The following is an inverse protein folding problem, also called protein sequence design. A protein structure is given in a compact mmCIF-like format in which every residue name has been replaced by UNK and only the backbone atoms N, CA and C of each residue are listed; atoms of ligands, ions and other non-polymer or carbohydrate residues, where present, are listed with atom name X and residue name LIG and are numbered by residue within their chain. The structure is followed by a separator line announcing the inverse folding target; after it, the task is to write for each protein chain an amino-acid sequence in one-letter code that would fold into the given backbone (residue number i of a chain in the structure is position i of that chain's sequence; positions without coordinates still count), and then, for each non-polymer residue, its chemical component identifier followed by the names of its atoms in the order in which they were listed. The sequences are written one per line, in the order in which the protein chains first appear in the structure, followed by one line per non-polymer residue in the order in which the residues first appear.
data_IF_833991404468
#
_entry.id   IF_833991404468
#
_cell.length_a   1.000
_cell.length_b   1.000
_cell.length_c   1.000
_cell.angle_alpha   90.00
_cell.angle_beta   90.00
_cell.angle_gamma   90.00
#
_symmetry.space_group_name_H-M   'P 1'
#
loop_
_entity.id
_entity.type
_entity.pdbx_description
1 polymer ?
#
# COMPACT_ATOMS: atom_id res chain seq x y z
N UNK A 1 23.73 13.71 42.12
CA UNK A 1 23.78 13.07 40.73
C UNK A 1 22.54 13.68 39.77
N UNK A 2 23.11 13.10 38.29
CA UNK A 2 22.75 13.33 37.07
C UNK A 2 21.66 12.24 36.46
N UNK A 3 20.59 12.90 36.23
CA UNK A 3 19.61 11.98 35.81
C UNK A 3 19.77 12.34 33.99
N UNK A 4 20.10 11.57 33.26
CA UNK A 4 19.95 11.38 32.16
C UNK A 4 18.66 10.94 31.48
N UNK A 5 17.84 11.24 30.31
CA UNK A 5 17.05 10.67 29.72
C UNK A 5 17.49 10.06 28.36
N UNK A 6 17.43 9.00 28.00
CA UNK A 6 17.70 8.32 26.55
C UNK A 6 16.26 8.56 26.04
N UNK A 7 16.90 8.99 24.62
CA UNK A 7 15.65 9.67 23.71
C UNK A 7 14.72 8.43 23.41
N UNK A 8 13.56 9.21 23.40
CA UNK A 8 12.26 8.06 23.39
C UNK A 8 11.53 7.54 24.69
N UNK A 9 12.26 7.44 25.59
CA UNK A 9 11.68 6.88 26.43
C UNK A 9 11.28 7.35 27.57
N UNK A 10 10.01 7.25 28.68
CA UNK A 10 9.62 7.63 29.93
C UNK A 10 10.24 6.93 31.16
N UNK A 11 11.06 5.64 30.79
CA UNK A 11 11.45 4.82 31.85
C UNK A 11 12.35 4.94 32.10
N UNK A 12 12.99 5.67 33.18
CA UNK A 12 14.49 6.42 33.49
C UNK A 12 15.22 4.78 34.69
N UNK A 13 15.81 4.63 34.45
CA UNK A 13 16.80 3.90 35.28
C UNK A 13 17.87 4.15 35.81
N UNK A 14 18.25 3.73 37.27
CA UNK A 14 18.79 4.01 38.31
C UNK A 14 20.21 3.45 37.27
N UNK A 15 21.59 4.13 37.24
CA UNK A 15 22.87 4.11 36.61
C UNK A 15 23.52 3.21 37.35
N UNK A 16 22.97 2.98 38.78
CA UNK A 16 23.92 2.17 39.57
C UNK A 16 23.59 0.30 39.86
N UNK A 17 22.08 0.44 39.83
CA UNK A 17 21.38 -0.70 40.11
C UNK A 17 20.21 -1.37 38.92
N UNK A 18 20.34 -0.43 37.83
CA UNK A 18 19.22 -0.77 36.73
C UNK A 18 18.08 -0.86 36.82
N UNK A 19 17.93 -0.89 38.20
CA UNK A 19 15.90 -0.53 38.34
C UNK A 19 15.64 0.84 37.99
N UNK A 20 14.37 0.53 37.72
CA UNK A 20 13.70 2.01 37.22
C UNK A 20 13.15 2.66 38.44
N UNK A 21 13.35 3.93 38.05
CA UNK A 21 13.03 5.02 39.01
C UNK A 21 11.50 5.38 39.06
N UNK A 22 10.69 5.33 40.66
CA UNK A 22 9.84 5.61 40.89
C UNK A 22 9.26 7.40 40.66
N UNK A 23 8.08 7.54 40.39
CA UNK A 23 7.70 8.74 39.91
C UNK A 23 8.31 9.68 41.07
N UNK A 24 8.06 9.89 42.64
CA UNK A 24 8.53 10.65 43.64
C UNK A 24 10.09 10.65 43.67
N UNK A 25 10.73 9.70 43.11
CA UNK A 25 12.22 10.04 42.66
C UNK A 25 12.24 11.28 41.53
N UNK A 26 12.17 10.73 40.33
CA UNK A 26 12.09 11.84 39.50
C UNK A 26 11.48 13.14 39.80
N UNK A 27 10.59 12.81 40.64
CA UNK A 27 10.11 14.81 40.54
C UNK A 27 10.55 15.33 41.50
N UNK A 28 11.41 14.49 42.35
CA UNK A 28 12.37 15.31 43.59
C UNK A 28 13.55 15.78 43.14
N UNK A 29 14.21 14.98 42.17
CA UNK A 29 15.28 14.86 41.95
C UNK A 29 15.90 15.40 39.80
N UNK A 30 14.88 15.45 39.45
CA UNK A 30 14.85 16.18 37.74
C UNK A 30 14.83 17.93 38.42
N UNK A 31 15.34 17.98 36.75
CA UNK A 31 14.62 19.67 36.50
C UNK A 31 13.32 19.78 36.10
N UNK A 32 12.32 20.77 36.47
CA UNK A 32 11.15 21.34 35.84
C UNK A 32 11.38 20.95 34.23
N UNK A 33 12.14 20.96 33.73
CA UNK A 33 12.76 20.93 32.08
C UNK A 33 12.23 19.23 31.95
N UNK A 34 13.24 18.54 32.72
CA UNK A 34 13.07 17.33 32.74
C UNK A 34 11.63 16.39 33.36
N UNK A 35 11.42 17.18 34.09
CA UNK A 35 10.18 16.39 34.90
C UNK A 35 9.15 16.33 33.71
N UNK A 36 8.88 17.71 32.72
CA UNK A 36 7.84 18.10 31.58
C UNK A 36 7.92 17.03 30.84
N UNK A 37 9.32 17.01 30.31
CA UNK A 37 9.44 15.88 29.39
C UNK A 37 9.49 14.42 29.42
N UNK A 38 9.64 14.17 30.61
CA UNK A 38 9.43 12.75 31.22
C UNK A 38 7.80 12.35 31.27
N UNK A 39 6.63 13.50 31.55
CA UNK A 39 5.75 13.65 31.97
C UNK A 39 4.89 13.32 30.27
N UNK A 40 5.06 14.06 29.28
CA UNK A 40 4.92 14.11 28.18
C UNK A 40 4.87 12.80 27.25
N UNK A 41 6.12 12.32 27.46
CA UNK A 41 6.67 10.96 26.98
C UNK A 41 5.86 9.78 27.48
N UNK A 42 5.94 9.88 29.03
CA UNK A 42 4.59 8.77 29.84
C UNK A 42 3.17 8.83 29.41
N UNK A 43 2.79 10.17 28.94
CA UNK A 43 1.07 10.22 28.45
C UNK A 43 1.40 10.04 27.07
N UNK A 44 2.02 10.18 26.07
CA UNK A 44 2.34 9.60 24.84
C UNK A 44 2.55 7.78 24.37
N UNK A 45 3.39 7.47 25.35
CA UNK A 45 3.18 6.05 25.79
C UNK A 45 1.95 5.72 25.84
N UNK A 46 1.05 6.06 27.30
CA UNK A 46 -0.26 5.56 27.46
C UNK A 46 -1.46 5.64 26.59
N UNK A 47 -1.02 6.69 25.94
CA UNK A 47 -2.37 7.23 25.12
C UNK A 47 -2.12 5.85 24.05
N UNK A 48 -0.59 6.00 23.36
CA UNK A 48 -0.53 5.10 22.29
C UNK A 48 -0.49 3.89 22.61
N UNK A 49 -1.34 3.06 23.81
CA UNK A 49 -1.07 1.73 23.84
C UNK A 49 -2.93 1.60 24.03
N UNK A 50 -3.96 2.87 24.36
CA UNK A 50 -5.34 2.74 23.98
C UNK A 50 -5.58 2.02 22.85
N UNK A 51 -6.75 1.33 22.55
CA UNK A 51 -7.54 1.13 22.12
C UNK A 51 -8.01 2.10 20.90
N UNK A 52 -8.72 2.74 21.36
CA UNK A 52 -9.10 4.11 20.80
C UNK A 52 -8.04 5.13 20.10
N UNK A 53 -6.58 5.11 20.29
CA UNK A 53 -5.87 6.26 20.03
C UNK A 53 -5.55 5.73 18.01
N UNK A 54 -5.72 6.62 17.67
CA UNK A 54 -5.47 6.90 16.05
C UNK A 54 -4.78 8.36 15.75
N UNK A 55 -4.08 7.56 14.76
CA UNK A 55 -2.97 8.71 14.61
C UNK A 55 -3.58 10.00 13.64
N UNK A 56 -3.19 10.86 13.47
CA UNK A 56 -3.21 12.30 12.50
C UNK A 56 -3.04 11.24 11.45
N UNK A 57 -3.77 11.55 9.41
CA UNK A 57 -2.83 10.89 8.41
C UNK A 57 -2.70 12.04 7.49
N UNK A 58 -2.56 13.16 7.82
CA UNK A 58 -2.07 14.24 7.21
C UNK A 58 -0.69 14.30 7.00
N UNK A 59 -0.40 14.35 6.13
CA UNK A 59 1.17 14.63 5.48
C UNK A 59 2.20 15.51 6.23
N UNK A 60 2.19 15.97 6.93
CA UNK A 60 2.78 17.04 7.47
C UNK A 60 2.36 17.32 9.30
N UNK A 61 1.48 16.30 9.44
CA UNK A 61 1.19 16.08 11.35
C UNK A 61 1.53 14.64 11.90
N UNK A 62 2.48 14.60 12.84
CA UNK A 62 2.84 13.84 13.47
C UNK A 62 2.06 13.67 14.62
N UNK A 63 1.06 14.09 15.03
CA UNK A 63 -0.07 14.24 16.16
C UNK A 63 -0.51 13.10 16.21
N UNK A 64 -1.08 12.30 17.35
CA UNK A 64 -2.10 11.62 17.76
C UNK A 64 -3.02 11.09 18.35
N UNK A 65 -4.40 11.14 18.36
CA UNK A 65 -5.55 11.55 19.81
C UNK A 65 -6.11 10.10 20.00
N UNK A 66 -6.87 10.32 21.30
CA UNK A 66 -7.87 9.31 21.42
C UNK A 66 -9.19 9.92 21.10
N UNK A 67 -10.00 8.72 20.20
CA UNK A 67 -11.24 9.11 19.63
C UNK A 67 -11.94 8.21 20.12
N UNK A 68 -13.22 8.54 21.21
CA UNK A 68 -14.29 7.53 21.73
C UNK A 68 -15.27 7.91 20.75
N UNK A 69 -16.25 7.02 20.41
CA UNK A 69 -17.80 7.30 20.40
C UNK A 69 -17.80 6.90 18.87
N UNK A 70 -17.04 6.39 18.41
CA UNK A 70 -17.59 4.88 17.29
C UNK A 70 -17.83 5.44 15.47
N UNK A 71 -17.77 6.97 16.12
CA UNK A 71 -17.80 7.94 14.40
C UNK A 71 -16.88 8.01 14.24
N UNK A 72 -16.44 6.97 12.59
CA UNK A 72 -15.57 6.77 11.90
C UNK A 72 -14.54 8.54 11.30
N UNK A 73 -15.11 9.62 11.61
CA UNK A 73 -14.53 11.05 11.28
C UNK A 73 -14.13 11.03 12.73
N UNK A 74 -12.38 11.32 12.54
CA UNK A 74 -11.49 12.25 13.45
C UNK A 74 -10.75 13.08 12.98
N UNK A 75 -11.42 13.98 13.95
CA UNK A 75 -10.38 15.62 13.65
C UNK A 75 -9.20 16.03 14.48
N UNK A 76 -8.40 16.38 14.04
CA UNK A 76 -7.12 15.92 14.38
C UNK A 76 -7.25 17.49 15.30
N UNK A 77 -6.85 17.39 16.56
CA UNK A 77 -6.74 18.51 17.57
C UNK A 77 -5.38 19.55 17.37
N UNK A 78 -4.22 18.72 17.07
CA UNK A 78 -3.00 19.41 16.38
C UNK A 78 -3.05 20.27 15.08
N UNK A 79 -3.55 19.92 13.90
CA UNK A 79 -4.03 20.59 12.71
C UNK A 79 -5.47 20.85 11.94
N UNK A 80 -6.17 20.33 12.82
CA UNK A 80 -8.12 20.49 12.74
C UNK A 80 -7.77 19.05 11.05
N UNK A 81 -7.10 18.80 10.30
CA UNK A 81 -7.05 17.79 9.13
C UNK A 81 -7.85 16.37 9.65
N UNK A 82 -8.69 15.82 9.02
CA UNK A 82 -10.04 14.71 9.45
C UNK A 82 -9.40 13.24 9.18
N UNK A 83 -9.56 12.66 9.76
CA UNK A 83 -8.84 11.04 9.38
C UNK A 83 -10.37 10.29 9.14
N UNK A 84 -10.02 9.29 8.69
CA UNK A 84 -11.02 7.72 9.07
C UNK A 84 -10.56 7.04 9.90
N UNK A 85 -11.32 6.79 10.79
CA UNK A 85 -10.38 6.07 11.84
C UNK A 85 -11.02 4.42 11.58
N UNK A 86 -12.13 3.78 10.60
CA UNK A 86 -12.53 2.90 10.71
C UNK A 86 -11.21 2.22 9.35
N UNK A 87 -11.20 2.90 8.08
CA UNK A 87 -10.07 2.66 6.85
C UNK A 87 -8.73 3.14 7.22
N UNK A 88 -8.34 3.82 7.89
CA UNK A 88 -6.88 4.49 8.21
C UNK A 88 -6.28 5.18 6.86
N UNK A 89 -7.29 5.95 6.28
CA UNK A 89 -7.06 7.08 5.76
C UNK A 89 -7.28 8.65 5.97
N UNK A 90 -7.14 9.64 4.94
CA UNK A 90 -7.52 11.07 5.09
C UNK A 90 -8.87 11.00 4.77
N UNK A 91 -9.72 11.40 5.56
CA UNK A 91 -11.10 11.93 5.44
C UNK A 91 -11.49 11.99 4.19
N UNK A 92 -12.62 11.67 3.17
CA UNK A 92 -13.15 12.21 2.30
C UNK A 92 -14.33 12.78 2.60
N UNK A 93 -14.83 14.21 2.24
CA UNK A 93 -16.17 14.70 2.23
C UNK A 93 -17.16 14.47 1.54
N UNK A 94 -18.02 13.97 1.78
CA UNK A 94 -19.37 13.55 1.07
C UNK A 94 -19.43 12.08 0.65
N UNK A 95 -18.06 11.08 1.25
CA UNK A 95 -18.41 9.73 0.89
C UNK A 95 -18.17 8.90 2.48
N UNK A 96 -19.41 8.26 2.88
CA UNK A 96 -19.31 7.68 3.97
C UNK A 96 -18.88 6.16 3.47
N UNK A 97 -18.42 5.69 5.23
CA UNK A 97 -17.78 4.59 4.89
C UNK A 97 -17.79 3.20 4.08
N UNK A 98 -19.12 2.81 4.45
CA UNK A 98 -20.49 2.19 3.57
C UNK A 98 -19.87 2.36 1.84
N UNK A 99 -20.20 3.42 1.41
CA UNK A 99 -19.86 3.78 -0.19
C UNK A 99 -18.35 3.32 -0.07
N UNK A 100 -17.50 3.87 0.47
CA UNK A 100 -16.09 3.51 0.29
C UNK A 100 -15.95 2.21 0.04
N UNK A 101 -16.65 1.04 0.66
CA UNK A 101 -16.21 -0.14 0.73
C UNK A 101 -17.32 -0.44 -0.32
N UNK A 102 -17.82 -0.36 -0.74
CA UNK A 102 -19.09 -0.85 -1.63
C UNK A 102 -18.03 -0.71 -3.04
N UNK A 103 -17.84 0.51 -3.49
CA UNK A 103 -16.56 1.25 -4.29
C UNK A 103 -15.58 0.53 -4.55
N UNK A 104 -14.56 -0.32 -3.26
CA UNK A 104 -13.95 -0.98 -3.81
C UNK A 104 -14.29 -2.47 -3.75
N UNK A 105 -15.40 -2.79 -3.71
CA UNK A 105 -15.81 -4.28 -3.96
C UNK A 105 -16.43 -4.26 -6.01
N UNK A 106 -16.77 -2.97 -6.23
CA UNK A 106 -17.23 -2.82 -7.51
C UNK A 106 -15.79 -2.98 -8.04
N UNK A 107 -14.83 -1.86 -7.99
CA UNK A 107 -13.44 -1.92 -8.60
C UNK A 107 -12.72 -3.62 -8.49
N UNK A 108 -13.07 -3.89 -7.36
CA UNK A 108 -12.34 -5.35 -7.63
C UNK A 108 -13.10 -6.26 -8.52
N UNK A 109 -14.58 -6.35 -8.39
CA UNK A 109 -15.50 -7.21 -9.55
C UNK A 109 -14.92 -6.65 -11.07
N UNK A 110 -14.79 -5.63 -11.49
CA UNK A 110 -14.01 -5.00 -12.63
C UNK A 110 -12.74 -5.05 -12.87
N UNK A 111 -12.27 -5.18 -12.04
CA UNK A 111 -10.56 -5.47 -12.08
C UNK A 111 -10.45 -7.41 -12.70
N UNK A 112 -11.46 -7.71 -12.36
CA UNK A 112 -11.39 -9.32 -11.79
C UNK A 112 -12.05 -9.63 -13.94
N UNK A 113 -13.05 -8.94 -14.17
CA UNK A 113 -14.11 -9.23 -15.27
C UNK A 113 -12.81 -8.51 -16.52
N UNK A 114 -12.18 -7.61 -16.35
CA UNK A 114 -10.90 -6.56 -16.95
C UNK A 114 -9.59 -8.22 -17.75
N UNK A 115 -9.54 -8.59 -16.17
CA UNK A 115 -8.56 -10.05 -15.73
C UNK A 115 -8.64 -10.85 -17.09
N UNK A 116 -9.55 -11.53 -16.48
CA UNK A 116 -10.87 -12.90 -17.65
C UNK A 116 -11.17 -12.52 -18.94
N UNK A 117 -11.60 -10.94 -19.39
CA UNK A 117 -11.36 -10.67 -20.73
C UNK A 117 -10.12 -10.59 -21.14
N UNK A 118 -9.10 -10.12 -21.04
CA UNK A 118 -7.98 -10.21 -21.46
C UNK A 118 -7.28 -11.55 -21.38
N UNK A 119 -7.88 -12.15 -20.37
CA UNK A 119 -7.42 -13.64 -20.92
C UNK A 119 -7.91 -14.62 -21.93
N UNK A 120 -9.37 -14.04 -22.11
CA UNK A 120 -10.12 -14.63 -23.13
C UNK A 120 -9.87 -14.43 -24.49
N UNK A 121 -9.57 -12.55 -24.83
CA UNK A 121 -9.74 -12.07 -25.69
C UNK A 121 -8.13 -12.33 -26.64
N UNK A 122 -6.86 -12.14 -25.76
CA UNK A 122 -5.54 -12.11 -26.56
C UNK A 122 -4.95 -13.66 -25.86
N UNK A 123 -3.80 -13.73 -26.99
CA UNK A 123 -2.92 -14.38 -26.67
C UNK A 123 -1.38 -14.28 -26.14
N UNK A 124 -0.50 -14.63 -25.20
CA UNK A 124 0.41 -14.35 -24.84
C UNK A 124 1.85 -14.13 -25.79
N UNK A 125 2.39 -13.44 -26.23
CA UNK A 125 3.43 -13.48 -26.60
C UNK A 125 4.62 -14.21 -26.64
N UNK A 126 5.11 -15.35 -27.48
CA UNK A 126 5.83 -16.44 -26.87
C UNK A 126 7.36 -16.31 -26.16
N UNK A 127 7.82 -14.64 -27.05
CA UNK A 127 9.00 -14.22 -26.52
C UNK A 127 9.04 -13.06 -25.34
N UNK A 128 7.87 -12.28 -24.75
CA UNK A 128 8.13 -10.91 -24.07
C UNK A 128 6.85 -11.44 -23.40
N UNK A 129 5.63 -12.43 -23.56
CA UNK A 129 4.76 -12.72 -22.51
C UNK A 129 3.71 -11.78 -22.80
N UNK A 130 3.63 -10.56 -23.10
CA UNK A 130 2.84 -9.52 -23.96
C UNK A 130 1.58 -10.30 -24.05
N UNK A 131 0.50 -9.37 -23.59
CA UNK A 131 -1.02 -10.16 -24.05
C UNK A 131 -1.35 -9.41 -25.47
N UNK A 132 -1.38 -10.44 -26.67
CA UNK A 132 -1.61 -9.69 -27.66
C UNK A 132 -3.86 -9.85 -28.00
N UNK A 133 -3.87 -8.64 -28.79
CA UNK A 133 -5.48 -9.05 -29.01
C UNK A 133 -5.79 -9.12 -30.46
N UNK A 134 -6.10 -9.79 -31.18
CA UNK A 134 -6.48 -10.49 -32.78
C UNK A 134 -7.41 -9.35 -32.87
N UNK A 135 -6.73 -7.90 -33.95
CA UNK A 135 -7.46 -7.40 -34.99
C UNK A 135 -7.69 -8.01 -36.19
N UNK A 136 -7.93 -9.01 -36.19
CA UNK A 136 -9.18 -9.50 -37.35
C UNK A 136 -7.90 -10.02 -38.67
N UNK A 137 -8.51 -10.85 -39.76
CA UNK A 137 -8.09 -10.73 -41.09
C UNK A 137 -6.78 -12.08 -41.03
N UNK A 138 -5.77 -11.63 -40.51
CA UNK A 138 -4.86 -13.15 -40.61
C UNK A 138 -4.26 -13.77 -39.25
N UNK A 139 -3.46 -14.35 -39.59
CA UNK A 139 -2.80 -15.40 -38.61
C UNK A 139 -1.52 -15.22 -38.27
N UNK A 140 -0.70 -14.12 -39.19
CA UNK A 140 0.80 -13.91 -38.94
C UNK A 140 0.43 -12.46 -37.66
N UNK A 141 1.11 -12.95 -36.82
CA UNK A 141 0.79 -11.68 -35.43
C UNK A 141 2.54 -11.50 -35.26
N UNK A 142 2.61 -9.79 -35.28
CA UNK A 142 3.86 -9.13 -35.19
C UNK A 142 3.48 -8.31 -33.93
N UNK A 143 4.09 -8.55 -32.77
CA UNK A 143 4.76 -8.58 -31.19
C UNK A 143 4.79 -6.90 -31.39
N UNK A 144 4.04 -6.14 -31.17
CA UNK A 144 4.60 -4.38 -30.86
C UNK A 144 4.76 -3.82 -29.45
N UNK A 145 4.55 -5.33 -28.42
CA UNK A 145 4.59 -4.14 -27.24
C UNK A 145 6.23 -4.08 -26.93
N UNK A 146 6.55 -3.74 -26.10
CA UNK A 146 7.86 -2.78 -25.28
C UNK A 146 8.26 -4.43 -24.33
N UNK A 147 9.55 -4.61 -24.85
CA UNK A 147 9.77 -6.14 -24.23
C UNK A 147 10.18 -5.70 -22.29
N UNK A 148 9.40 -6.95 -21.84
CA UNK A 148 10.03 -7.20 -20.69
C UNK A 148 11.14 -6.12 -19.68
N UNK A 149 12.37 -5.97 -20.47
CA UNK A 149 13.32 -5.31 -20.33
C UNK A 149 13.56 -3.85 -20.65
N UNK A 150 12.31 -3.50 -21.07
CA UNK A 150 12.98 -1.76 -21.54
C UNK A 150 13.33 -1.35 -22.44
N UNK A 151 14.35 -2.22 -23.49
CA UNK A 151 15.33 -1.96 -24.06
C UNK A 151 14.64 -2.27 -25.54
N UNK A 152 13.32 -1.20 -25.51
CA UNK A 152 12.82 -1.46 -27.13
C UNK A 152 11.62 -2.55 -27.43
N UNK A 153 11.10 -2.57 -29.00
CA UNK A 153 9.82 -2.95 -29.02
C UNK A 153 10.35 -4.92 -29.38
N UNK A 154 9.30 -5.39 -29.10
CA UNK A 154 9.50 -6.91 -29.44
C UNK A 154 9.84 -7.73 -30.24
N UNK A 155 8.89 -7.06 -31.43
CA UNK A 155 8.89 -6.79 -32.92
C UNK A 155 8.74 -8.74 -33.10
N UNK A 156 8.78 -9.49 -32.34
CA UNK A 156 8.73 -10.96 -32.23
C UNK A 156 7.33 -11.35 -33.60
N UNK A 157 7.59 -12.00 -34.54
CA UNK A 157 6.47 -12.66 -35.44
C UNK A 157 6.26 -14.08 -35.29
N UNK A 158 4.90 -14.78 -34.96
CA UNK A 158 4.39 -15.72 -34.95
C UNK A 158 2.91 -16.23 -35.48
N UNK A 159 2.53 -17.40 -35.47
CA UNK A 159 1.36 -17.56 -35.58
C UNK A 159 0.41 -17.31 -34.34
N UNK A 160 -0.11 -16.46 -34.64
CA UNK A 160 -1.70 -16.22 -33.62
C UNK A 160 -1.97 -17.51 -32.71
N UNK A 161 -2.77 -18.96 -33.45
CA UNK A 161 -2.93 -19.93 -33.29
C UNK A 161 -2.07 -20.78 -32.43
N UNK A 162 -1.19 -20.95 -33.10
CA UNK A 162 -0.21 -22.08 -32.91
C UNK A 162 1.19 -21.62 -32.25
N UNK A 163 1.30 -20.28 -32.00
CA UNK A 163 2.32 -19.87 -31.70
C UNK A 163 3.83 -19.86 -32.02
N UNK A 164 3.82 -20.80 -33.05
CA UNK A 164 5.10 -20.97 -33.79
C UNK A 164 5.62 -19.63 -34.37
N UNK A 165 7.38 -19.64 -34.47
CA UNK A 165 7.47 -18.25 -34.93
C UNK A 165 6.94 -18.19 -36.43
N UNK A 166 7.21 -17.06 -37.16
CA UNK A 166 6.49 -16.92 -38.69
C UNK A 166 7.77 -16.93 -39.52
N UNK A 167 7.66 -17.84 -40.71
CA UNK A 167 8.69 -18.33 -41.55
C UNK A 167 8.21 -17.35 -42.52
N UNK A 168 9.24 -16.55 -43.29
CA UNK A 168 8.87 -16.02 -44.38
C UNK A 168 8.49 -16.84 -45.89
N UNK A 169 9.43 -17.56 -46.11
CA UNK A 169 9.54 -18.60 -47.37
C UNK A 169 8.24 -19.47 -47.39
N UNK A 170 8.51 -20.34 -46.02
CA UNK A 170 7.01 -21.25 -46.12
C UNK A 170 6.99 -21.11 -44.14
N UNK A 171 5.74 -20.77 -44.53
CA UNK A 171 4.61 -20.42 -42.59
C UNK A 171 4.37 -21.95 -42.17
N UNK A 172 5.46 -22.30 -41.13
CA UNK A 172 5.07 -23.84 -40.88
C UNK A 172 4.43 -23.47 -39.53
N UNK A 173 3.00 -24.58 -38.95
CA UNK A 173 2.69 -24.43 -38.03
C UNK A 173 2.81 -25.81 -37.44
N UNK A 174 2.20 -25.58 -36.32
CA UNK A 174 1.74 -27.06 -35.48
C UNK A 174 1.02 -27.92 -36.22
N UNK A 175 0.71 -29.34 -35.30
CA UNK A 175 0.15 -30.00 -35.98
C UNK A 175 -1.03 -29.53 -34.93
N UNK A 176 -2.49 -29.22 -35.97
CA UNK A 176 -3.94 -28.89 -35.61
C UNK A 176 -3.95 -27.69 -35.30
N UNK A 177 -3.25 -26.37 -35.91
CA UNK A 177 -3.59 -25.36 -36.16
C UNK A 177 -4.81 -24.83 -37.07
N UNK A 178 -5.12 -23.95 -36.64
CA UNK A 178 -6.66 -23.19 -37.39
C UNK A 178 -6.39 -22.61 -38.63
N UNK A 179 -4.97 -22.56 -38.68
CA UNK A 179 -4.61 -22.55 -40.23
C UNK A 179 -4.94 -23.45 -41.05
N UNK A 180 -4.76 -24.57 -40.94
CA UNK A 180 -5.02 -26.02 -41.60
C UNK A 180 -6.35 -26.25 -41.64
N UNK A 181 -6.86 -25.86 -40.96
CA UNK A 181 -9.02 -25.91 -40.73
C UNK A 181 -9.45 -25.07 -41.90
#
# INVERSE_FOLDING_TARGET
MRILMSEGKHILKCPICSQDLELWFIQLHCTKAMFTKYCDLALQHYSRSQADFNWCLASKCGSGQIHQGGNARMVCVSCKASTCVHHQLPWRDGLTCAEFDDSGREQWAEEKKSLEKVQKTTVACPRCRAPIEKNGGCSHMKCLSRNALGKGKCGYEFCYYCLVPWQHDEPKHKSGCRVYQ
#
